data_IF_173553261168
#
_entry.id   IF_173553261168
#
_cell.length_a   1.000
_cell.length_b   1.000
_cell.length_c   1.000
_cell.angle_alpha   90.00
_cell.angle_beta   90.00
_cell.angle_gamma   90.00
#
_symmetry.space_group_name_H-M   'P 1'
#
loop_
_entity.id
_entity.type
_entity.pdbx_description
1 polymer ?
#
# COMPACT_ATOMS: atom_id res chain seq x y z
N UNK A 1 34.19 0.60 -1.29
CA UNK A 1 34.21 1.54 -1.96
C UNK A 1 32.47 2.12 -2.24
N UNK A 2 32.28 3.00 -1.30
CA UNK A 2 31.30 4.30 -1.84
C UNK A 2 32.00 5.25 -2.35
N UNK A 3 31.04 5.69 -3.46
CA UNK A 3 31.18 6.44 -4.19
C UNK A 3 30.75 8.26 -3.64
N UNK A 4 31.23 8.50 -3.21
CA UNK A 4 31.28 10.34 -2.30
C UNK A 4 30.87 10.98 -3.26
N UNK A 5 29.62 11.21 -4.05
CA UNK A 5 29.00 12.45 -5.07
C UNK A 5 28.94 13.56 -3.72
N UNK A 6 30.62 14.45 -4.05
CA UNK A 6 30.53 15.63 -3.98
C UNK A 6 29.76 16.65 -5.17
N UNK A 7 28.62 17.29 -4.63
CA UNK A 7 28.80 18.38 -5.52
C UNK A 7 28.77 19.73 -4.62
N UNK A 8 29.52 20.33 -6.05
CA UNK A 8 30.70 21.66 -5.95
C UNK A 8 28.95 22.47 -5.57
N UNK A 9 28.57 22.47 -4.61
CA UNK A 9 27.66 24.00 -4.44
C UNK A 9 28.28 25.39 -3.14
N UNK A 10 28.47 26.20 -4.21
CA UNK A 10 29.22 27.34 -3.64
C UNK A 10 27.90 27.77 -2.32
N UNK A 11 28.80 28.33 -1.53
CA UNK A 11 28.68 29.27 -0.12
C UNK A 11 27.20 29.92 -0.10
N UNK A 12 26.89 30.62 -1.50
CA UNK A 12 25.88 31.79 -1.73
C UNK A 12 24.54 31.19 -1.85
N UNK A 13 24.00 30.01 -2.31
CA UNK A 13 22.84 29.81 -2.23
C UNK A 13 21.88 28.66 -1.11
N UNK A 14 22.63 28.69 -0.03
CA UNK A 14 21.87 28.34 0.72
C UNK A 14 21.46 29.01 2.24
N UNK A 15 20.40 29.45 2.38
CA UNK A 15 19.67 30.27 3.25
C UNK A 15 18.96 29.49 4.26
N UNK A 16 19.66 29.40 5.87
CA UNK A 16 18.97 28.46 6.71
C UNK A 16 17.80 29.53 7.49
N UNK A 17 16.74 29.00 7.46
CA UNK A 17 15.39 29.09 7.46
C UNK A 17 15.41 28.60 9.28
N UNK A 18 15.61 28.14 10.14
CA UNK A 18 15.07 27.65 11.67
C UNK A 18 16.15 26.56 11.87
N UNK A 19 16.25 26.41 13.14
CA UNK A 19 16.76 24.97 13.91
C UNK A 19 15.52 24.82 14.96
N UNK A 20 15.24 23.47 14.95
CA UNK A 20 14.62 22.72 15.83
C UNK A 20 15.42 21.45 16.25
N UNK A 21 15.44 21.02 17.68
CA UNK A 21 15.90 20.21 18.16
C UNK A 21 14.89 19.33 19.43
N UNK A 22 14.94 18.14 19.17
CA UNK A 22 13.81 17.48 19.95
C UNK A 22 14.63 17.06 20.93
N UNK A 23 14.45 16.74 21.96
CA UNK A 23 15.18 16.03 23.30
C UNK A 23 14.34 15.09 23.22
N UNK A 24 14.95 13.50 22.98
CA UNK A 24 14.41 12.08 23.52
C UNK A 24 15.26 11.86 23.25
N UNK A 25 16.22 11.52 24.53
CA UNK A 25 17.50 10.31 24.60
C UNK A 25 18.68 10.98 24.63
N UNK A 26 19.44 9.84 24.18
CA UNK A 26 21.28 10.33 24.38
C UNK A 26 21.82 10.61 23.22
N UNK A 27 20.53 11.04 21.79
CA UNK A 27 20.92 11.69 20.66
C UNK A 27 20.19 12.74 20.47
N UNK A 28 20.84 13.90 20.40
CA UNK A 28 20.18 15.18 19.31
C UNK A 28 20.02 15.02 17.92
N UNK A 29 19.27 15.26 17.68
CA UNK A 29 18.70 15.46 16.27
C UNK A 29 18.77 16.54 15.77
N UNK A 30 19.19 17.18 15.10
CA UNK A 30 19.31 18.56 14.86
C UNK A 30 18.56 18.76 13.00
N UNK A 31 17.18 19.32 13.26
CA UNK A 31 16.71 19.48 11.75
C UNK A 31 17.12 20.93 11.10
N UNK A 32 17.64 21.04 9.84
CA UNK A 32 18.13 21.92 9.03
C UNK A 32 16.89 22.20 8.02
N UNK A 33 16.39 23.55 7.98
CA UNK A 33 15.64 23.75 6.59
C UNK A 33 16.29 24.90 5.76
N UNK A 34 16.54 24.35 4.51
CA UNK A 34 17.17 24.50 3.57
C UNK A 34 16.16 25.17 2.54
N UNK A 35 16.22 26.67 2.00
CA UNK A 35 15.40 26.96 0.77
C UNK A 35 16.55 27.75 -0.26
N UNK A 36 16.08 26.78 -1.73
CA UNK A 36 16.58 27.25 -2.40
C UNK A 36 15.71 28.11 -3.89
N UNK A 37 16.42 29.17 -3.99
CA UNK A 37 15.93 30.35 -4.13
C UNK A 37 15.11 30.01 -5.83
N UNK A 38 16.09 29.49 -6.24
CA UNK A 38 16.09 29.33 -8.11
C UNK A 38 14.97 28.36 -8.57
N UNK A 39 14.46 27.27 -7.88
CA UNK A 39 13.33 26.64 -7.46
C UNK A 39 12.32 26.42 -7.27
N UNK A 40 12.31 27.33 -5.88
CA UNK A 40 10.69 27.86 -4.91
C UNK A 40 10.78 26.21 -4.43
N UNK A 41 11.26 25.74 -4.05
CA UNK A 41 11.65 24.62 -3.63
C UNK A 41 11.94 24.73 -1.81
N UNK A 42 11.52 23.91 -0.71
CA UNK A 42 11.87 24.20 0.41
C UNK A 42 12.53 22.41 0.76
N UNK A 43 13.27 22.29 1.46
CA UNK A 43 14.32 21.04 1.07
C UNK A 43 14.84 20.99 2.91
N UNK A 44 13.90 20.35 3.61
CA UNK A 44 14.45 19.78 5.14
C UNK A 44 15.66 18.63 4.87
N UNK A 45 16.70 19.05 5.78
CA UNK A 45 17.99 18.03 6.19
C UNK A 45 18.06 17.88 7.78
N UNK A 46 17.81 16.55 7.43
CA UNK A 46 17.92 15.44 9.06
C UNK A 46 19.22 15.23 9.37
N UNK A 47 20.09 16.58 10.57
CA UNK A 47 21.04 15.56 10.40
C UNK A 47 21.36 14.85 11.87
N UNK A 48 21.91 13.62 12.13
CA UNK A 48 21.90 13.10 13.13
C UNK A 48 23.50 12.75 13.70
N UNK A 49 23.29 13.61 14.94
CA UNK A 49 24.83 13.58 15.71
C UNK A 49 25.35 11.91 15.65
N UNK A 50 26.34 11.91 15.87
CA UNK A 50 26.86 10.12 15.69
C UNK A 50 28.18 10.44 16.71
N UNK A 51 28.78 10.27 17.94
CA UNK A 51 29.59 10.50 18.76
C UNK A 51 30.52 9.14 18.26
N UNK A 52 31.41 8.91 17.26
CA UNK A 52 32.25 8.01 17.45
C UNK A 52 34.04 8.23 18.25
N UNK A 53 34.46 7.41 18.64
CA UNK A 53 36.01 8.25 19.10
C UNK A 53 36.62 9.17 19.50
N UNK A 54 36.04 10.32 20.06
CA UNK A 54 36.36 11.41 20.68
C UNK A 54 36.73 12.79 19.46
N UNK A 55 36.04 11.98 18.38
CA UNK A 55 36.05 13.38 17.45
C UNK A 55 34.91 13.45 16.92
N UNK A 56 34.25 14.84 17.10
CA UNK A 56 33.24 15.64 16.98
C UNK A 56 32.38 15.06 15.42
N UNK A 57 32.30 14.46 14.58
CA UNK A 57 31.76 14.27 13.54
C UNK A 57 30.22 14.33 12.79
N UNK A 58 30.20 15.38 12.27
CA UNK A 58 28.56 15.69 11.86
C UNK A 58 28.25 14.83 10.66
N UNK A 59 27.46 13.94 10.63
CA UNK A 59 27.10 13.11 9.44
C UNK A 59 25.93 13.60 8.79
N UNK A 60 25.65 14.01 7.82
CA UNK A 60 24.73 14.77 6.81
C UNK A 60 24.18 13.32 6.45
N UNK A 61 23.35 12.81 6.62
CA UNK A 61 22.23 12.12 5.44
C UNK A 61 20.83 12.73 5.42
N UNK A 62 21.11 13.05 3.65
CA UNK A 62 19.96 13.70 3.22
C UNK A 62 19.26 12.69 3.31
N UNK A 63 17.66 12.72 3.86
CA UNK A 63 16.78 12.02 3.61
C UNK A 63 15.95 12.86 3.28
N UNK A 64 15.56 12.95 1.67
CA UNK A 64 14.73 13.65 1.21
C UNK A 64 13.05 13.26 1.04
N UNK A 65 12.34 14.11 1.46
CA UNK A 65 10.74 14.53 0.73
C UNK A 65 10.48 16.18 0.57
N UNK A 66 10.34 15.72 -0.96
CA UNK A 66 9.75 17.09 -1.38
C UNK A 66 8.31 17.30 -1.18
N UNK A 67 8.64 18.86 -0.26
CA UNK A 67 7.27 19.35 -0.59
C UNK A 67 6.58 20.89 -0.51
N UNK A 68 5.96 21.09 -1.60
CA UNK A 68 5.80 22.36 -2.29
C UNK A 68 5.08 23.65 -1.22
N UNK A 69 5.47 24.45 0.31
CA UNK A 69 5.18 25.08 0.97
C UNK A 69 5.22 26.56 0.17
N UNK A 70 4.67 27.85 0.01
CA UNK A 70 4.90 28.72 -0.24
C UNK A 70 5.94 29.86 0.72
N UNK A 71 6.21 30.86 -0.32
CA UNK A 71 7.30 31.21 0.31
C UNK A 71 6.62 32.66 1.41
N UNK A 72 7.35 32.29 2.63
CA UNK A 72 7.46 33.66 3.47
C UNK A 72 7.88 33.45 4.60
N UNK A 73 8.51 35.02 4.46
CA UNK A 73 9.68 35.74 5.56
C UNK A 73 11.05 34.74 6.51
N UNK A 74 11.91 36.29 5.53
CA UNK A 74 13.42 35.94 6.09
C UNK A 74 13.45 36.70 7.11
N UNK A 75 13.95 36.03 7.77
CA UNK A 75 14.63 37.34 8.54
C UNK A 75 16.36 36.72 8.94
N UNK A 76 17.22 37.64 8.56
CA UNK A 76 18.42 36.94 8.59
C UNK A 76 19.40 37.11 10.01
N UNK A 77 19.14 35.78 10.56
CA UNK A 77 20.23 35.97 11.67
C UNK A 77 21.79 36.11 11.65
N UNK A 78 22.18 37.46 11.72
CA UNK A 78 23.71 37.41 11.80
C UNK A 78 24.82 36.52 12.36
N UNK A 79 25.31 35.80 11.09
CA UNK A 79 26.93 35.33 12.70
C UNK A 79 27.50 36.04 13.09
N UNK A 80 27.64 35.32 14.52
CA UNK A 80 28.16 35.61 15.58
C UNK A 80 29.30 34.75 15.65
N UNK A 81 30.68 35.38 15.12
CA UNK A 81 31.95 34.37 15.39
C UNK A 81 32.43 34.02 16.86
N UNK A 82 32.78 33.24 17.12
CA UNK A 82 33.34 32.64 17.79
C UNK A 82 32.73 32.17 18.87
N UNK A 83 32.70 30.62 19.62
CA UNK A 83 32.64 29.77 20.94
C UNK A 83 31.21 28.98 20.96
N UNK A 84 31.36 28.00 21.52
CA UNK A 84 29.88 27.26 22.06
C UNK A 84 29.22 27.40 22.91
N UNK A 85 27.89 27.93 23.26
CA UNK A 85 27.17 27.99 24.13
C UNK A 85 25.63 28.92 24.14
N UNK A 86 24.98 28.16 23.07
CA UNK A 86 23.43 28.75 22.69
C UNK A 86 22.65 28.53 24.42
N UNK A 87 22.93 29.37 25.14
CA UNK A 87 21.84 29.62 26.17
C UNK A 87 20.70 30.46 25.42
N UNK A 88 19.39 29.56 25.40
CA UNK A 88 18.26 29.68 25.17
C UNK A 88 17.46 30.80 25.85
N UNK A 89 17.11 31.93 25.75
CA UNK A 89 16.40 33.12 26.91
C UNK A 89 15.31 32.86 26.61
N UNK A 90 14.52 32.53 27.70
CA UNK A 90 12.84 32.59 27.89
C UNK A 90 12.14 33.44 27.28
N UNK A 91 12.97 34.42 26.53
CA UNK A 91 11.93 35.89 25.83
C UNK A 91 12.00 35.35 24.51
N UNK A 92 13.01 34.70 24.31
CA UNK A 92 13.00 34.17 22.70
C UNK A 92 11.73 32.67 22.21
N UNK A 93 11.53 32.41 23.25
CA UNK A 93 10.11 30.92 23.56
C UNK A 93 8.51 31.42 23.05
N UNK A 94 8.77 32.99 23.59
CA UNK A 94 7.38 33.40 23.74
C UNK A 94 7.15 34.40 22.40
N UNK A 95 8.30 34.69 21.91
CA UNK A 95 8.22 35.24 20.66
C UNK A 95 7.63 34.15 19.40
N UNK A 96 8.43 33.40 19.21
CA UNK A 96 8.52 32.09 18.37
C UNK A 96 7.14 31.72 18.52
N UNK A 97 6.14 31.29 19.64
CA UNK A 97 5.20 31.12 20.24
C UNK A 97 3.95 31.97 19.73
N UNK A 98 4.11 33.47 19.78
CA UNK A 98 3.08 34.24 19.60
C UNK A 98 2.93 34.18 17.91
N UNK A 99 4.10 34.36 17.47
CA UNK A 99 3.95 34.42 15.62
C UNK A 99 3.45 33.29 14.78
N UNK A 100 3.53 32.00 15.58
CA UNK A 100 2.97 30.77 15.11
C UNK A 100 1.07 30.42 14.98
N UNK A 101 0.55 31.47 15.80
CA UNK A 101 -0.82 31.26 16.10
C UNK A 101 -1.67 32.01 15.76
N UNK A 102 -1.25 32.85 14.32
CA UNK A 102 -1.90 33.95 13.92
C UNK A 102 -1.93 33.82 12.53
N UNK A 103 -2.13 32.11 11.57
CA UNK A 103 -1.97 32.15 9.96
C UNK A 103 -3.46 31.21 10.11
N UNK A 104 -4.52 31.14 10.58
CA UNK A 104 -5.54 30.60 9.97
C UNK A 104 -6.25 31.58 8.72
N UNK A 105 -5.54 31.01 7.85
CA UNK A 105 -6.59 31.78 6.57
C UNK A 105 -7.71 31.85 6.69
N UNK A 106 -8.21 33.02 6.60
CA UNK A 106 -10.06 33.42 6.70
C UNK A 106 -10.64 32.78 5.53
N UNK A 107 -11.54 32.02 5.92
CA UNK A 107 -12.37 31.20 5.31
C UNK A 107 -12.71 32.36 4.16
N UNK A 108 -13.47 31.74 2.71
CA UNK A 108 -13.75 32.17 1.72
C UNK A 108 -15.54 32.58 1.69
N UNK A 109 -16.25 33.06 1.40
CA UNK A 109 -17.58 33.01 1.50
C UNK A 109 -18.10 33.62 -0.21
N UNK A 110 -18.76 33.33 -0.45
CA UNK A 110 -19.52 34.10 -1.63
C UNK A 110 -20.79 34.13 -1.60
N UNK A 111 -20.65 35.49 -1.91
CA UNK A 111 -22.40 35.79 -1.62
C UNK A 111 -23.14 36.75 -2.85
N UNK A 112 -23.76 36.16 -3.37
CA UNK A 112 -24.80 36.11 -4.67
C UNK A 112 -25.94 36.57 -4.52
N UNK A 113 -26.59 37.75 -5.05
CA UNK A 113 -27.86 38.59 -5.22
C UNK A 113 -27.56 39.92 -6.37
N UNK A 114 -28.91 39.75 -7.44
CA UNK A 114 -28.60 40.40 -8.25
C UNK A 114 -29.01 41.85 -7.79
N UNK A 115 -29.51 42.41 -6.34
CA UNK A 115 -29.30 43.48 -5.59
C UNK A 115 -28.17 44.30 -5.18
N UNK A 116 -27.66 45.49 -5.57
CA UNK A 116 -26.42 46.02 -5.15
C UNK A 116 -26.30 46.08 -3.36
N UNK A 117 -27.61 46.78 -3.08
CA UNK A 117 -27.89 47.19 -1.78
C UNK A 117 -27.69 45.70 -0.88
N UNK A 118 -28.09 44.60 -1.60
CA UNK A 118 -27.76 43.11 -0.41
C UNK A 118 -26.73 42.86 -0.82
N UNK A 119 -26.08 42.83 -1.55
CA UNK A 119 -24.66 42.44 -1.45
C UNK A 119 -23.65 43.17 -0.55
N UNK A 120 -23.99 45.00 -0.74
CA UNK A 120 -23.00 45.86 -0.05
C UNK A 120 -23.40 45.32 2.13
N UNK A 121 -25.09 45.53 1.80
CA UNK A 121 -25.24 44.58 3.43
C UNK A 121 -24.53 43.55 3.69
N UNK A 122 -24.62 42.13 3.09
CA UNK A 122 -23.77 41.05 3.42
C UNK A 122 -22.29 41.53 3.21
N UNK A 123 -21.83 41.80 2.57
CA UNK A 123 -19.88 41.90 2.77
C UNK A 123 -19.86 42.74 3.37
N UNK A 124 -20.75 43.91 4.16
CA UNK A 124 -20.30 44.65 5.45
C UNK A 124 -20.11 43.81 6.68
N UNK A 125 -21.47 42.91 6.68
CA UNK A 125 -21.51 42.14 8.01
C UNK A 125 -20.54 41.01 8.04
N UNK A 126 -19.95 40.12 7.02
CA UNK A 126 -19.01 39.27 7.06
C UNK A 126 -17.55 39.75 6.64
N UNK A 127 -16.97 40.62 6.24
CA UNK A 127 -15.89 41.06 6.02
C UNK A 127 -14.61 41.12 7.14
N UNK A 128 -15.54 41.09 8.10
CA UNK A 128 -14.63 41.23 9.49
C UNK A 128 -14.19 39.66 10.21
N UNK A 129 -14.52 38.45 9.50
CA UNK A 129 -14.77 37.15 10.03
C UNK A 129 -14.27 36.69 8.66
N UNK A 130 -14.39 37.08 7.30
CA UNK A 130 -14.45 36.14 6.26
C UNK A 130 -13.84 36.69 5.26
N UNK A 131 -13.14 36.21 4.04
CA UNK A 131 -12.88 36.89 2.81
C UNK A 131 -13.87 36.87 2.01
N UNK A 132 -14.62 37.83 1.48
CA UNK A 132 -16.14 38.12 0.93
C UNK A 132 -15.70 37.99 -0.44
N UNK A 133 -16.39 37.34 -1.75
CA UNK A 133 -16.55 37.24 -3.01
C UNK A 133 -17.70 37.75 -3.31
N UNK A 134 -17.90 38.33 -4.28
CA UNK A 134 -19.51 38.76 -4.57
C UNK A 134 -19.67 38.63 -6.32
N UNK A 135 -20.96 38.17 -6.06
CA UNK A 135 -21.75 37.42 -7.54
C UNK A 135 -22.97 38.80 -7.71
N UNK A 136 -23.11 39.38 -8.90
CA UNK A 136 -24.59 39.68 -9.42
C UNK A 136 -25.46 38.86 -10.09
N UNK A 137 -24.96 38.08 -10.06
CA UNK A 137 -25.75 36.95 -11.26
C UNK A 137 -25.07 35.38 -11.29
N UNK A 138 -25.79 34.32 -11.37
CA UNK A 138 -25.82 33.12 -11.40
C UNK A 138 -24.51 32.27 -12.35
N UNK A 139 -24.42 33.39 -13.50
CA UNK A 139 -22.84 32.75 -14.17
C UNK A 139 -21.87 33.41 -13.89
N UNK A 140 -21.71 34.88 -13.20
CA UNK A 140 -20.81 34.97 -12.58
C UNK A 140 -19.94 34.20 -10.96
N UNK A 141 -21.34 33.89 -10.15
CA UNK A 141 -21.08 32.53 -9.49
C UNK A 141 -20.62 31.75 -9.42
N UNK A 142 -20.94 30.88 -10.61
CA UNK A 142 -20.19 29.62 -11.21
C UNK A 142 -18.96 29.48 -11.86
N UNK A 143 -18.68 31.17 -12.31
CA UNK A 143 -17.04 31.66 -12.66
C UNK A 143 -15.97 31.47 -11.24
N UNK A 144 -16.60 32.11 -10.45
CA UNK A 144 -16.23 32.69 -9.34
C UNK A 144 -15.62 31.07 -8.46
N UNK A 145 -16.48 29.97 -8.46
CA UNK A 145 -16.91 28.91 -7.41
C UNK A 145 -16.07 28.09 -8.37
N UNK A 146 -15.60 27.82 -9.58
CA UNK A 146 -14.61 26.68 -10.09
C UNK A 146 -13.46 27.69 -10.19
N UNK A 147 -13.02 28.78 -9.75
CA UNK A 147 -11.55 29.52 -9.40
C UNK A 147 -10.58 28.68 -8.18
N UNK A 148 -9.83 28.60 -8.11
CA UNK A 148 -8.67 28.73 -6.86
C UNK A 148 -8.23 30.09 -6.07
N UNK A 149 -8.13 29.93 -4.96
CA UNK A 149 -8.36 28.42 -3.95
C UNK A 149 -10.08 28.54 -3.55
N UNK A 150 -10.53 27.14 -3.57
CA UNK A 150 -12.13 26.67 -3.75
C UNK A 150 -12.45 27.75 -2.73
N UNK A 151 -14.03 27.99 -2.57
CA UNK A 151 -15.06 28.62 -1.43
C UNK A 151 -15.11 27.40 -0.49
N UNK A 152 -15.37 28.15 0.64
CA UNK A 152 -15.51 27.35 1.46
C UNK A 152 -17.63 27.31 2.16
N UNK A 153 -17.83 28.53 1.90
CA UNK A 153 -19.97 28.47 1.57
C UNK A 153 -20.12 29.80 0.57
N UNK A 154 -21.70 29.43 0.31
CA UNK A 154 -21.88 30.55 -0.64
C UNK A 154 -23.04 30.96 0.15
N UNK A 155 -23.48 32.41 -0.18
CA UNK A 155 -25.08 32.61 0.20
C UNK A 155 -25.50 33.07 -1.17
N UNK A 156 -26.71 32.19 -1.71
CA UNK A 156 -27.55 32.31 -2.73
C UNK A 156 -28.41 32.64 -2.58
N UNK A 157 -28.98 33.90 -3.62
CA UNK A 157 -30.01 34.57 -3.67
C UNK A 157 -31.16 33.52 -4.66
N UNK A 158 -32.00 33.42 -4.31
CA UNK A 158 -33.24 32.61 -5.25
C UNK A 158 -34.09 33.33 -6.14
N UNK A 159 -33.81 34.39 -6.10
CA UNK A 159 -34.80 35.27 -7.45
C UNK A 159 -33.74 36.18 -8.01
N UNK A 160 -33.29 35.60 -8.76
CA UNK A 160 -32.39 36.44 -10.06
C UNK A 160 -32.92 36.48 -11.33
N UNK A 161 -32.75 37.19 -12.14
CA UNK A 161 -32.89 37.81 -13.49
C UNK A 161 -32.07 36.56 -14.21
N UNK A 162 -32.24 36.23 -15.74
CA UNK A 162 -31.25 34.76 -16.12
C UNK A 162 -31.58 33.74 -15.75
N UNK A 163 -30.38 33.45 -14.62
CA UNK A 163 -30.45 32.10 -14.11
C UNK A 163 -30.53 32.49 -12.77
N UNK A 164 -31.72 31.73 -12.17
CA UNK A 164 -32.20 31.49 -10.87
C UNK A 164 -30.75 30.74 -9.84
N UNK A 165 -31.12 30.82 -8.55
CA UNK A 165 -30.40 31.01 -7.66
C UNK A 165 -30.25 28.99 -7.40
N UNK A 166 -31.47 28.50 -7.58
CA UNK A 166 -31.94 26.71 -7.99
C UNK A 166 -31.13 26.37 -9.20
N UNK A 167 -31.20 27.08 -10.22
CA UNK A 167 -29.93 26.42 -11.51
C UNK A 167 -28.49 26.39 -11.09
N UNK A 168 -28.37 27.59 -10.30
CA UNK A 168 -26.55 27.79 -10.06
C UNK A 168 -26.40 27.03 -8.94
N UNK A 169 -27.51 26.60 -8.02
CA UNK A 169 -27.31 25.25 -7.07
C UNK A 169 -26.70 23.58 -8.10
N UNK A 170 -28.03 23.41 -8.87
CA UNK A 170 -28.40 22.49 -9.46
C UNK A 170 -26.68 22.42 -10.00
N UNK A 171 -25.95 23.60 -10.25
CA UNK A 171 -24.64 23.20 -11.26
C UNK A 171 -23.86 22.85 -10.48
N UNK A 172 -23.63 23.42 -9.18
CA UNK A 172 -22.59 23.50 -8.74
C UNK A 172 -22.40 21.97 -7.46
N UNK A 173 -23.48 21.46 -7.59
CA UNK A 173 -23.78 20.11 -7.09
C UNK A 173 -23.41 18.86 -8.09
N UNK A 174 -23.32 19.88 -9.44
CA UNK A 174 -23.15 18.62 -10.06
C UNK A 174 -21.79 18.45 -10.84
N UNK A 175 -21.09 19.40 -10.20
CA UNK A 175 -19.34 19.32 -10.75
C UNK A 175 -18.50 19.32 -9.34
N UNK A 176 -17.51 17.71 -9.25
CA UNK A 176 -16.64 17.38 -8.66
C UNK A 176 -15.94 18.41 -7.90
N UNK A 177 -15.77 19.21 -8.04
CA UNK A 177 -14.65 20.34 -7.27
C UNK A 177 -15.75 21.24 -6.68
N UNK A 178 -16.94 21.79 -6.93
CA UNK A 178 -17.86 22.52 -6.04
C UNK A 178 -19.00 21.59 -5.40
N UNK A 179 -19.18 20.57 -5.74
CA UNK A 179 -19.94 19.84 -4.76
C UNK A 179 -20.04 20.00 -3.23
N UNK A 180 -18.98 19.81 -2.61
CA UNK A 180 -19.13 19.91 -1.02
C UNK A 180 -19.12 21.42 -0.70
N UNK A 181 -18.97 22.49 -1.57
CA UNK A 181 -19.41 23.60 -1.27
C UNK A 181 -20.43 23.75 -0.60
N UNK A 182 -21.05 23.96 0.66
CA UNK A 182 -22.41 24.14 1.14
C UNK A 182 -23.05 25.35 0.96
N UNK A 183 -24.11 25.64 0.49
CA UNK A 183 -25.19 26.55 0.16
C UNK A 183 -26.25 26.99 0.59
N UNK A 184 -26.18 27.95 0.89
CA UNK A 184 -26.90 28.29 1.78
C UNK A 184 -27.85 29.27 0.92
N UNK A 185 -29.54 29.42 0.68
CA UNK A 185 -30.08 30.27 0.11
C UNK A 185 -30.62 31.02 0.59
N UNK A 186 -30.73 32.68 0.29
CA UNK A 186 -31.45 33.48 0.97
C UNK A 186 -32.66 33.85 -0.50
N UNK A 187 -34.03 34.00 0.47
CA UNK A 187 -35.08 33.53 -0.43
C UNK A 187 -36.13 34.94 0.70
N UNK A 188 -37.25 35.21 -0.27
CA UNK A 188 -38.08 36.26 0.16
C UNK A 188 -39.62 35.44 0.32
N UNK A 189 -39.58 34.11 0.04
CA UNK A 189 -40.66 33.62 0.08
C UNK A 189 -40.24 32.53 1.52
N UNK A 190 -41.19 32.29 1.70
CA UNK A 190 -41.77 31.29 3.12
C UNK A 190 -42.66 30.36 2.86
N UNK A 191 -42.48 29.46 1.97
CA UNK A 191 -43.37 28.73 1.43
C UNK A 191 -43.11 27.19 1.71
N UNK A 192 -43.34 26.62 2.07
CA UNK A 192 -42.51 25.01 2.33
C UNK A 192 -42.34 24.15 1.46
N UNK A 193 -42.59 24.19 0.50
CA UNK A 193 -42.57 23.62 -1.20
C UNK A 193 -41.31 24.44 -1.62
N UNK A 194 -40.94 25.39 -1.72
CA UNK A 194 -40.17 26.34 -2.08
C UNK A 194 -38.68 25.38 -1.27
N UNK A 195 -38.81 25.57 0.15
CA UNK A 195 -37.67 25.40 0.46
C UNK A 195 -37.58 23.79 0.27
N UNK A 196 -38.70 22.71 0.32
CA UNK A 196 -38.42 21.59 0.31
C UNK A 196 -37.65 21.25 -0.97
N UNK A 197 -38.09 22.31 -1.86
CA UNK A 197 -37.50 21.59 -3.49
C UNK A 197 -35.48 22.20 -3.16
N UNK A 198 -35.09 23.22 -2.85
CA UNK A 198 -33.79 23.45 -2.62
C UNK A 198 -33.14 22.85 -1.92
N UNK A 199 -33.27 22.18 -0.73
CA UNK A 199 -32.98 20.95 0.29
C UNK A 199 -32.61 19.54 -0.89
N UNK A 200 -33.83 19.33 -1.64
CA UNK A 200 -33.49 18.03 -3.01
C UNK A 200 -32.56 18.35 -3.60
N UNK A 201 -32.33 19.79 -3.90
CA UNK A 201 -31.00 20.14 -4.60
C UNK A 201 -29.83 20.25 -4.40
N UNK A 202 -30.05 19.90 -2.72
CA UNK A 202 -28.50 19.65 -2.23
C UNK A 202 -28.22 21.24 -1.55
N UNK A 203 -29.00 22.23 -0.74
CA UNK A 203 -28.78 23.13 0.02
C UNK A 203 -28.76 22.72 0.83
N UNK A 204 -28.07 23.30 1.90
CA UNK A 204 -27.52 23.06 3.55
C UNK A 204 -28.59 23.95 4.34
N UNK A 205 -29.20 25.12 3.77
CA UNK A 205 -30.15 25.19 4.55
C UNK A 205 -30.85 27.08 3.61
N UNK A 206 -31.42 27.55 4.31
CA UNK A 206 -32.00 29.08 4.05
C UNK A 206 -32.38 29.76 4.93
N UNK A 207 -31.88 31.43 4.62
CA UNK A 207 -31.69 32.52 5.17
C UNK A 207 -33.17 33.49 4.60
N UNK A 208 -33.79 33.66 5.31
CA UNK A 208 -35.15 34.40 4.99
C UNK A 208 -35.09 36.18 5.26
N UNK A 209 -35.61 36.64 3.55
CA UNK A 209 -35.05 38.01 3.95
C UNK A 209 -36.84 38.96 4.65
N UNK A 210 -36.87 39.86 5.34
CA UNK A 210 -35.79 41.10 5.51
C UNK A 210 -34.37 39.83 6.11
N UNK A 211 -32.96 40.39 5.69
CA UNK A 211 -31.84 39.75 7.03
C UNK A 211 -31.52 40.15 8.08
N UNK A 212 -31.88 39.14 8.75
CA UNK A 212 -31.18 39.53 10.42
C UNK A 212 -29.39 39.23 10.48
N UNK A 213 -29.13 40.12 11.05
CA UNK A 213 -27.26 40.18 10.91
C UNK A 213 -27.49 38.58 12.03
N UNK A 214 -27.92 38.88 12.87
CA UNK A 214 -27.43 37.84 14.24
C UNK A 214 -27.62 36.50 13.75
N UNK A 215 -28.77 36.06 13.03
CA UNK A 215 -29.13 34.75 12.03
C UNK A 215 -28.30 34.20 11.21
N UNK A 216 -27.77 35.49 10.14
CA UNK A 216 -26.40 34.91 8.97
C UNK A 216 -25.47 34.53 9.46
N UNK A 217 -24.68 35.41 10.57
CA UNK A 217 -23.51 35.10 11.12
C UNK A 217 -23.71 33.92 11.73
N UNK A 218 -24.27 33.55 12.64
CA UNK A 218 -24.82 32.30 13.23
C UNK A 218 -24.74 30.57 12.49
N UNK A 219 -25.65 31.09 11.55
CA UNK A 219 -25.72 29.87 10.35
C UNK A 219 -24.67 29.31 9.64
N UNK A 220 -23.66 31.09 9.22
CA UNK A 220 -22.51 30.67 8.48
C UNK A 220 -21.30 30.12 9.30
N UNK A 221 -21.63 30.61 10.87
CA UNK A 221 -20.22 30.13 11.13
C UNK A 221 -20.69 28.55 11.41
N UNK A 222 -21.88 28.27 11.71
CA UNK A 222 -22.54 26.51 12.00
C UNK A 222 -21.70 25.60 10.76
N UNK A 223 -22.44 26.27 9.52
CA UNK A 223 -22.03 25.73 8.38
C UNK A 223 -20.76 25.19 8.15
N UNK A 224 -19.74 26.59 8.20
CA UNK A 224 -18.40 26.50 7.85
C UNK A 224 -17.92 25.84 9.00
N UNK A 225 -18.33 25.26 10.32
CA UNK A 225 -17.54 24.58 11.19
C UNK A 225 -17.99 22.91 10.75
N UNK A 226 -19.35 22.72 9.95
CA UNK A 226 -19.97 21.19 9.81
C UNK A 226 -18.96 20.99 8.26
N UNK A 227 -18.68 21.94 7.88
CA UNK A 227 -17.91 21.60 6.21
C UNK A 227 -16.22 21.18 6.70
N UNK A 228 -15.60 21.92 7.91
CA UNK A 228 -14.28 22.05 8.69
C UNK A 228 -14.38 20.62 9.29
N UNK A 229 -15.41 19.81 9.55
CA UNK A 229 -15.48 18.22 10.45
C UNK A 229 -15.30 17.57 9.44
N UNK A 230 -16.59 18.17 8.34
CA UNK A 230 -16.40 16.99 6.63
C UNK A 230 -15.55 16.58 6.32
N UNK A 231 -15.00 17.89 5.61
CA UNK A 231 -13.44 17.93 4.96
C UNK A 231 -12.54 17.30 5.90
N UNK A 232 -12.53 17.81 7.04
CA UNK A 232 -11.22 16.98 7.97
C UNK A 232 -12.26 15.02 8.26
N UNK A 233 -12.86 14.07 7.96
CA UNK A 233 -12.96 13.44 8.29
C UNK A 233 -12.87 12.92 6.66
N UNK A 234 -13.41 13.49 5.87
CA UNK A 234 -12.67 12.62 3.97
C UNK A 234 -11.21 12.98 4.36
N UNK A 235 -10.31 13.33 4.60
CA UNK A 235 -9.13 13.66 3.95
C UNK A 235 -8.23 12.42 5.68
N UNK A 236 -9.15 12.09 6.38
CA UNK A 236 -8.39 11.49 7.72
C UNK A 236 -9.00 9.87 7.08
N UNK A 237 -10.21 10.04 6.28
CA UNK A 237 -10.51 8.65 5.56
C UNK A 237 -9.43 8.12 4.86
N UNK A 238 -9.31 9.18 3.85
CA UNK A 238 -8.10 9.04 2.53
C UNK A 238 -6.79 8.59 2.80
N UNK A 239 -6.39 9.21 4.18
CA UNK A 239 -5.09 8.52 4.70
C UNK A 239 -5.20 7.34 5.41
N UNK A 240 -6.02 7.13 6.00
CA UNK A 240 -6.70 6.15 6.97
C UNK A 240 -6.47 5.00 5.80
N UNK A 241 -7.30 4.76 4.47
CA UNK A 241 -6.99 4.07 3.53
C UNK A 241 -5.72 3.88 3.12
N UNK A 242 -5.14 4.50 2.78
CA UNK A 242 -3.23 4.51 1.74
C UNK A 242 -2.67 4.05 3.26
N UNK A 243 -2.90 4.11 4.63
CA UNK A 243 -2.08 3.55 5.79
C UNK A 243 -2.17 2.31 5.73
N UNK A 244 -3.79 1.92 5.75
CA UNK A 244 -4.26 0.47 5.31
C UNK A 244 -3.65 -0.95 4.35
N UNK A 245 -3.71 0.03 3.27
CA UNK A 245 -2.83 -0.46 2.28
C UNK A 245 -1.27 -0.44 2.17
N UNK A 246 -0.53 -0.07 2.57
CA UNK A 246 0.99 0.03 2.99
C UNK A 246 0.98 -1.04 3.77
N UNK A 247 -0.02 -1.44 4.73
CA UNK A 247 0.37 -1.98 5.93
C UNK A 247 -0.25 -3.40 5.44
N UNK A 248 -0.66 -3.45 5.37
CA UNK A 248 -1.00 -5.03 4.22
C UNK A 248 -0.18 -5.62 3.31
N UNK A 249 0.44 -4.18 2.72
CA UNK A 249 1.40 -4.43 1.71
C UNK A 249 3.04 -5.11 2.91
N UNK A 250 3.18 -4.44 3.46
CA UNK A 250 4.43 -4.77 4.29
C UNK A 250 3.95 -6.13 5.18
N UNK A 251 2.69 -6.49 5.65
CA UNK A 251 2.40 -7.84 5.97
C UNK A 251 2.22 -8.77 5.57
N UNK A 252 1.74 -8.69 3.99
CA UNK A 252 2.20 -9.18 3.11
C UNK A 252 3.54 -9.79 2.87
N UNK A 253 4.55 -8.62 2.55
CA UNK A 253 5.84 -9.34 2.17
C UNK A 253 6.47 -9.73 3.12
N UNK A 254 6.75 -9.50 4.62
CA UNK A 254 7.14 -10.05 5.35
C UNK A 254 6.66 -11.63 5.83
N UNK A 255 5.15 -12.17 5.42
CA UNK A 255 4.74 -13.37 5.46
C UNK A 255 5.56 -14.20 4.26
N UNK A 256 5.16 -13.26 3.15
CA UNK A 256 5.99 -14.38 1.82
C UNK A 256 7.62 -15.00 1.98
N UNK A 257 8.37 -14.00 2.53
CA UNK A 257 9.93 -13.71 3.08
C UNK A 257 9.82 -14.84 4.19
N UNK A 258 9.19 -14.93 5.41
CA UNK A 258 9.08 -15.98 6.17
C UNK A 258 8.93 -17.18 5.74
N UNK A 259 7.76 -17.34 5.15
CA UNK A 259 7.59 -18.99 4.22
C UNK A 259 8.71 -19.81 3.77
N UNK A 260 9.05 -18.81 2.80
CA UNK A 260 10.75 -18.74 2.12
C UNK A 260 11.84 -19.24 2.86
N UNK A 261 12.09 -18.64 3.71
CA UNK A 261 13.01 -18.68 4.99
C UNK A 261 12.76 -19.98 5.95
N UNK A 262 11.31 -19.97 6.19
CA UNK A 262 11.48 -21.58 7.21
C UNK A 262 11.22 -22.76 6.23
N UNK A 263 11.07 -23.03 4.65
CA UNK A 263 11.04 -23.48 3.51
C UNK A 263 12.42 -24.22 3.47
N UNK A 264 13.41 -23.20 3.59
CA UNK A 264 14.81 -23.03 2.85
C UNK A 264 15.44 -23.48 4.22
N UNK A 265 15.30 -23.14 5.10
CA UNK A 265 15.64 -24.24 6.59
C UNK A 265 15.46 -25.37 6.69
N UNK A 266 14.13 -26.20 6.13
CA UNK A 266 13.86 -27.64 5.92
C UNK A 266 14.70 -27.92 5.22
N UNK A 267 15.27 -27.32 4.17
CA UNK A 267 15.75 -28.10 2.94
C UNK A 267 16.98 -27.83 3.38
N UNK A 268 18.08 -26.98 3.93
CA UNK A 268 19.61 -27.12 4.66
C UNK A 268 20.00 -28.01 4.99
N UNK A 269 18.86 -28.80 5.69
CA UNK A 269 19.35 -30.42 6.27
C UNK A 269 19.34 -31.09 5.05
N UNK A 270 18.64 -31.32 4.04
CA UNK A 270 18.60 -32.07 2.51
C UNK A 270 19.61 -31.20 1.64
N UNK A 271 20.37 -31.88 0.77
CA UNK A 271 21.31 -31.56 -0.09
C UNK A 271 20.51 -30.90 -1.82
N UNK A 272 19.53 -30.41 -0.71
CA UNK A 272 18.73 -29.35 -1.61
C UNK A 272 19.43 -27.86 -1.64
N UNK A 273 18.78 -26.97 -2.71
CA UNK A 273 19.39 -25.82 -2.73
C UNK A 273 18.31 -24.59 -2.49
N UNK A 274 18.16 -23.87 -1.95
CA UNK A 274 16.96 -22.70 -1.97
C UNK A 274 16.36 -22.19 -3.49
N UNK A 275 17.32 -22.17 -4.45
CA UNK A 275 16.69 -22.11 -5.54
C UNK A 275 15.71 -23.20 -6.19
N UNK A 276 15.66 -24.39 -5.62
CA UNK A 276 14.71 -25.51 -5.70
C UNK A 276 13.43 -25.24 -5.73
N UNK A 277 12.96 -24.52 -4.13
CA UNK A 277 12.17 -23.67 -4.17
C UNK A 277 11.51 -22.76 -5.06
N UNK A 278 12.62 -21.92 -5.46
CA UNK A 278 11.89 -20.75 -6.06
C UNK A 278 11.66 -22.08 -7.86
N UNK A 279 12.20 -22.45 -8.15
CA UNK A 279 11.67 -23.38 -9.32
C UNK A 279 10.00 -24.20 -9.19
N UNK A 280 10.01 -24.90 -8.41
CA UNK A 280 9.12 -25.60 -7.98
C UNK A 280 7.90 -24.60 -7.40
N UNK A 281 8.04 -23.48 -7.18
CA UNK A 281 6.73 -22.39 -6.99
C UNK A 281 6.48 -21.79 -8.67
N UNK A 282 7.71 -21.43 -9.69
CA UNK A 282 7.42 -20.86 -10.54
C UNK A 282 6.68 -22.28 -11.84
N UNK A 283 7.10 -23.73 -11.68
CA UNK A 283 6.67 -24.63 -12.33
C UNK A 283 5.10 -24.61 -11.95
N UNK A 284 4.93 -24.76 -10.68
CA UNK A 284 3.48 -25.02 -10.17
C UNK A 284 2.85 -23.74 -11.10
N UNK A 285 3.05 -22.50 -10.77
CA UNK A 285 2.40 -21.47 -10.89
C UNK A 285 1.77 -21.08 -12.67
N UNK A 286 3.16 -21.94 -13.64
CA UNK A 286 3.38 -22.16 -14.91
C UNK A 286 2.08 -23.07 -15.57
N UNK A 287 1.97 -24.15 -14.48
CA UNK A 287 1.39 -25.42 -14.84
C UNK A 287 -0.02 -24.66 -14.89
N UNK A 288 -0.36 -24.29 -13.47
CA UNK A 288 -1.74 -23.76 -13.36
C UNK A 288 -2.69 -22.31 -13.97
N UNK A 289 -1.82 -21.79 -14.69
CA UNK A 289 -2.15 -20.71 -15.27
C UNK A 289 -2.40 -21.46 -16.91
N UNK A 290 -1.42 -22.41 -17.03
CA UNK A 290 -1.76 -23.04 -18.39
C UNK A 290 -3.25 -23.79 -18.68
N UNK A 291 -3.16 -24.24 -17.27
CA UNK A 291 -4.76 -25.39 -17.25
C UNK A 291 -5.88 -24.14 -16.75
N UNK A 292 -5.89 -23.37 -16.28
CA UNK A 292 -6.82 -22.28 -16.09
C UNK A 292 -8.06 -22.31 -16.42
N UNK A 293 -7.94 -22.46 -17.82
CA UNK A 293 -9.30 -22.64 -19.15
C UNK A 293 -9.91 -23.77 -19.17
N UNK A 294 -8.98 -24.65 -18.69
CA UNK A 294 -9.56 -26.25 -18.80
C UNK A 294 -10.32 -26.72 -18.45
N UNK A 295 -11.66 -27.21 -18.54
CA UNK A 295 -12.76 -27.62 -18.31
C UNK A 295 -12.84 -28.73 -16.58
N UNK A 296 -11.69 -29.38 -16.70
CA UNK A 296 -11.48 -30.14 -15.59
C UNK A 296 -10.91 -29.52 -14.15
N UNK A 297 -10.38 -27.67 -14.52
CA UNK A 297 -9.38 -27.08 -13.36
C UNK A 297 -9.87 -26.43 -13.16
N UNK A 298 -10.67 -25.35 -13.87
CA UNK A 298 -11.28 -24.06 -14.16
C UNK A 298 -11.65 -23.67 -13.04
N UNK A 299 -12.44 -24.45 -12.21
CA UNK A 299 -13.37 -24.03 -11.01
C UNK A 299 -12.69 -24.34 -10.02
N UNK A 300 -11.16 -24.95 -9.82
CA UNK A 300 -10.62 -24.65 -8.90
C UNK A 300 -9.33 -23.47 -9.33
N UNK A 301 -8.56 -23.70 -10.28
CA UNK A 301 -7.63 -22.77 -11.23
C UNK A 301 -7.96 -21.21 -11.11
N UNK A 302 -8.81 -20.54 -9.81
CA UNK A 302 -8.72 -19.00 -10.01
C UNK A 302 -6.98 -18.64 -9.59
N UNK A 303 -7.39 -17.20 -10.18
CA UNK A 303 -6.58 -15.92 -10.47
C UNK A 303 -5.92 -16.19 -8.53
N UNK A 304 -6.72 -16.15 -7.62
CA UNK A 304 -6.23 -16.69 -5.88
C UNK A 304 -5.73 -17.89 -5.86
N UNK A 305 -6.64 -18.97 -6.25
CA UNK A 305 -5.83 -20.05 -5.57
C UNK A 305 -4.75 -20.48 -6.67
N UNK A 306 -4.26 -19.53 -7.49
CA UNK A 306 -2.67 -19.51 -8.56
C UNK A 306 -2.13 -19.12 -7.24
N UNK A 307 -2.05 -17.80 -7.00
CA UNK A 307 -1.20 -17.15 -5.86
C UNK A 307 -1.18 -18.05 -4.67
N UNK A 308 -2.36 -18.57 -4.07
CA UNK A 308 -1.84 -19.57 -3.13
C UNK A 308 -1.19 -20.92 -3.34
N UNK A 309 -1.39 -21.84 -4.49
CA UNK A 309 -0.99 -22.63 -5.06
C UNK A 309 0.94 -21.99 -5.23
N UNK A 310 1.21 -20.76 -5.63
CA UNK A 310 2.45 -20.36 -5.94
C UNK A 310 3.29 -19.93 -4.26
N UNK A 311 2.10 -19.42 -3.55
CA UNK A 311 3.02 -19.05 -2.06
C UNK A 311 3.13 -20.78 -1.09
N UNK A 312 2.17 -21.19 -1.29
CA UNK A 312 2.18 -22.76 -0.82
C UNK A 312 3.05 -23.96 -1.20
N UNK A 313 3.50 -24.10 -2.05
CA UNK A 313 4.58 -25.10 -2.57
C UNK A 313 5.65 -24.76 -1.97
N UNK A 314 6.28 -24.40 -1.76
CA UNK A 314 7.46 -24.16 -0.89
C UNK A 314 7.66 -25.45 0.52
N UNK A 315 6.76 -25.12 0.74
CA UNK A 315 6.03 -26.24 2.23
C UNK A 315 5.97 -27.87 2.05
N UNK A 316 6.25 -27.71 0.52
CA UNK A 316 5.58 -29.64 0.27
C UNK A 316 6.73 -30.38 1.06
N UNK A 317 7.93 -30.37 1.18
CA UNK A 317 8.75 -30.93 1.99
C UNK A 317 9.04 -30.69 2.98
N UNK A 318 8.52 -29.37 4.12
CA UNK A 318 8.32 -28.95 5.46
C UNK A 318 8.76 -30.02 6.36
N UNK A 319 8.37 -31.25 6.33
CA UNK A 319 8.03 -32.46 7.27
C UNK A 319 9.56 -33.01 6.86
N UNK A 320 10.19 -33.16 6.24
CA UNK A 320 11.94 -33.66 6.03
C UNK A 320 12.86 -32.90 7.68
N UNK A 321 12.45 -31.80 8.27
CA UNK A 321 13.06 -31.79 9.47
C UNK A 321 12.63 -32.75 10.95
N UNK A 322 11.63 -33.43 10.19
CA UNK A 322 10.90 -34.57 11.19
C UNK A 322 11.90 -36.21 10.79
N UNK A 323 12.76 -35.73 9.88
CA UNK A 323 13.21 -37.24 9.65
C UNK A 323 14.61 -37.11 10.47
N UNK A 324 15.11 -38.46 10.59
CA UNK A 324 16.38 -38.58 11.21
C UNK A 324 17.45 -38.60 9.79
N UNK A 325 18.69 -37.92 10.35
CA UNK A 325 20.08 -37.63 9.51
C UNK A 325 20.46 -38.94 9.33
N UNK A 326 20.40 -40.02 9.60
CA UNK A 326 21.29 -40.85 9.39
C UNK A 326 20.55 -42.14 7.93
N UNK A 327 18.76 -41.17 7.62
CA UNK A 327 18.35 -41.44 6.62
C UNK A 327 18.05 -40.41 5.91
N UNK A 328 18.31 -38.96 6.00
CA UNK A 328 18.25 -37.66 5.47
C UNK A 328 19.39 -37.28 4.75
N UNK A 329 20.22 -38.00 5.03
CA UNK A 329 22.06 -37.42 4.20
C UNK A 329 22.37 -38.92 4.43
N UNK A 330 21.87 -39.84 4.17
CA UNK A 330 22.20 -41.70 3.65
C UNK A 330 22.78 -41.42 2.23
N UNK A 331 24.26 -41.94 1.74
CA UNK A 331 24.76 -41.91 0.65
C UNK A 331 24.15 -43.39 -0.08
N UNK A 332 23.33 -42.96 -0.84
CA UNK A 332 22.37 -44.38 -1.26
C UNK A 332 21.30 -44.46 -1.42
N UNK A 333 20.52 -46.32 -1.93
CA UNK A 333 19.54 -46.15 -1.58
C UNK A 333 19.14 -46.85 -0.73
N UNK A 334 17.90 -46.42 -0.11
CA UNK A 334 17.23 -46.35 1.34
C UNK A 334 16.90 -48.12 1.23
N UNK A 335 16.59 -48.65 2.70
CA UNK A 335 16.56 -50.52 2.62
C UNK A 335 14.86 -50.14 2.79
N UNK A 336 14.06 -51.18 2.48
CA UNK A 336 12.44 -50.65 2.36
C UNK A 336 11.93 -50.04 3.81
N UNK A 337 12.80 -50.43 5.13
CA UNK A 337 12.45 -50.23 6.37
C UNK A 337 12.72 -48.17 6.69
N UNK A 338 14.12 -47.54 6.30
CA UNK A 338 14.29 -46.85 5.99
C UNK A 338 13.57 -45.88 5.09
N UNK A 339 12.97 -46.33 3.64
CA UNK A 339 11.73 -45.91 2.54
C UNK A 339 10.71 -45.78 3.82
N UNK A 340 10.16 -46.53 4.07
CA UNK A 340 9.02 -46.37 5.59
C UNK A 340 9.23 -44.83 6.51
N UNK A 341 10.10 -45.05 7.05
CA UNK A 341 10.45 -43.56 7.64
C UNK A 341 10.65 -42.58 6.82
N UNK A 342 11.44 -42.69 5.92
CA UNK A 342 11.45 -41.25 4.92
C UNK A 342 10.20 -40.52 4.02
N UNK A 343 9.27 -41.86 4.00
CA UNK A 343 7.97 -41.78 3.39
C UNK A 343 6.98 -40.61 4.23
N UNK A 344 7.52 -40.66 5.77
CA UNK A 344 7.09 -39.91 6.82
C UNK A 344 6.56 -38.49 6.66
N UNK A 345 7.62 -37.77 5.90
CA UNK A 345 7.78 -36.48 5.86
C UNK A 345 6.12 -36.03 5.07
N UNK A 346 5.77 -36.48 4.54
CA UNK A 346 4.37 -36.15 3.94
C UNK A 346 3.67 -36.00 5.59
N UNK A 347 3.49 -36.91 6.39
CA UNK A 347 2.86 -36.56 7.26
C UNK A 347 3.13 -36.13 8.51
N UNK A 348 4.53 -36.29 8.51
CA UNK A 348 5.11 -34.85 9.67
C UNK A 348 4.72 -33.25 9.28
N UNK A 349 4.50 -33.17 8.20
CA UNK A 349 4.60 -31.91 7.40
C UNK A 349 3.19 -31.24 7.21
N UNK A 350 1.95 -32.12 6.99
CA UNK A 350 0.47 -32.30 7.15
C UNK A 350 0.48 -31.78 8.84
N UNK A 351 0.63 -32.33 9.26
CA UNK A 351 0.64 -32.58 10.88
C UNK A 351 1.31 -30.92 11.61
N UNK A 352 2.43 -30.63 11.36
CA UNK A 352 2.75 -29.48 11.40
C UNK A 352 1.93 -28.22 10.90
N UNK A 353 1.51 -28.34 10.17
CA UNK A 353 0.91 -27.55 9.41
C UNK A 353 -0.69 -27.03 10.09
N UNK A 354 -1.57 -28.21 10.56
CA UNK A 354 -2.65 -28.50 10.81
C UNK A 354 -2.75 -28.10 12.29
N UNK A 355 -1.26 -28.57 13.03
CA UNK A 355 -1.16 -28.10 14.31
C UNK A 355 -1.00 -26.68 14.83
N UNK A 356 -0.28 -25.60 13.62
CA UNK A 356 -0.24 -24.48 13.66
C UNK A 356 -1.74 -23.30 13.14
N UNK A 357 -2.38 -24.18 12.47
CA UNK A 357 -4.08 -23.88 12.22
C UNK A 357 -4.83 -23.94 13.27
N UNK A 358 -4.72 -25.46 14.18
CA UNK A 358 -5.49 -25.23 14.75
C UNK A 358 -5.17 -24.11 16.77
N UNK A 359 -4.22 -23.31 16.61
CA UNK A 359 -3.89 -21.96 17.25
C UNK A 359 -4.78 -20.70 16.75
N UNK A 360 -4.94 -20.70 15.47
CA UNK A 360 -5.40 -19.82 14.81
C UNK A 360 -7.27 -19.47 15.43
N UNK A 361 -7.60 -20.91 15.83
CA UNK A 361 -9.30 -20.46 15.86
C UNK A 361 -10.04 -20.45 14.75
N UNK A 362 -9.62 -20.29 13.22
CA UNK A 362 -10.21 -20.26 12.37
C UNK A 362 -9.70 -21.10 11.20
N UNK A 363 -10.30 -21.49 10.06
CA UNK A 363 -9.80 -21.93 8.76
C UNK A 363 -8.61 -21.02 7.60
N UNK A 364 -7.37 -21.07 7.18
CA UNK A 364 -6.88 -20.35 6.44
C UNK A 364 -6.71 -20.97 4.65
N UNK A 365 -7.07 -20.73 3.63
CA UNK A 365 -7.21 -21.27 2.47
C UNK A 365 -5.53 -21.30 2.02
N UNK A 366 -4.64 -20.71 2.38
CA UNK A 366 -3.28 -21.16 2.32
C UNK A 366 -3.05 -22.27 2.73
N UNK A 367 -2.94 -22.38 4.16
CA UNK A 367 -3.08 -23.68 5.16
C UNK A 367 -3.24 -24.48 4.70
N UNK A 368 -4.72 -24.81 4.14
CA UNK A 368 -5.52 -26.13 3.71
C UNK A 368 -4.34 -26.41 2.44
N UNK A 369 -4.01 -25.68 0.80
CA UNK A 369 -3.35 -25.84 0.17
C UNK A 369 -2.02 -26.16 0.47
N UNK A 370 -1.51 -25.72 1.62
CA UNK A 370 -0.05 -26.20 2.06
C UNK A 370 0.00 -27.78 2.79
N UNK A 371 -1.59 -27.85 3.24
CA UNK A 371 -1.83 -29.58 3.85
C UNK A 371 -1.86 -30.43 2.92
N UNK A 372 -2.50 -30.05 1.41
CA UNK A 372 -2.79 -30.82 0.37
C UNK A 372 -1.10 -31.16 -0.12
N UNK A 373 -0.71 -30.03 -0.34
CA UNK A 373 0.53 -30.50 -1.27
C UNK A 373 1.42 -31.14 -0.29
N UNK A 374 1.90 -30.90 0.97
CA UNK A 374 2.64 -31.83 2.03
C UNK A 374 2.11 -32.94 2.00
N UNK A 375 0.82 -33.27 2.11
CA UNK A 375 0.57 -34.73 2.71
C UNK A 375 0.51 -35.82 1.31
N UNK A 376 -0.18 -35.37 -0.21
CA UNK A 376 -0.22 -35.50 -1.12
C UNK A 376 0.47 -35.63 -2.55
N UNK A 377 1.65 -34.67 -2.39
CA UNK A 377 2.32 -34.76 -3.35
C UNK A 377 3.30 -35.77 -4.13
N UNK A 378 3.72 -36.79 -3.16
CA UNK A 378 4.36 -37.89 -3.41
C UNK A 378 3.30 -39.34 -3.97
N UNK A 379 1.89 -38.88 -4.01
CA UNK A 379 0.56 -39.73 -4.05
C UNK A 379 1.13 -39.53 -5.57
N UNK A 380 0.61 -41.13 -7.01
CA UNK A 380 0.85 -41.49 -8.16
C UNK A 380 -0.49 -41.52 -8.51
N UNK A 381 -0.80 -40.78 -9.74
CA UNK A 381 -1.97 -40.96 -10.40
C UNK A 381 -2.49 -42.62 -10.30
N UNK A 382 -1.56 -43.51 -10.32
CA UNK A 382 -2.16 -44.74 -9.99
C UNK A 382 -2.56 -45.07 -9.02
N UNK A 383 -2.37 -44.75 -8.02
CA UNK A 383 -2.79 -45.42 -6.78
C UNK A 383 -1.47 -46.11 -6.04
N UNK A 384 -0.15 -46.07 -6.70
CA UNK A 384 0.85 -46.82 -6.09
C UNK A 384 1.77 -45.57 -5.48
N UNK A 385 1.29 -44.79 -5.02
CA UNK A 385 2.37 -43.60 -4.42
C UNK A 385 1.79 -43.60 -2.46
N UNK A 386 2.59 -42.64 -1.80
CA UNK A 386 2.25 -42.48 -0.59
C UNK A 386 1.90 -41.35 -0.25
N UNK A 387 1.09 -40.91 1.22
CA UNK A 387 0.97 -41.89 2.49
C UNK A 387 -0.27 -43.11 2.23
N UNK A 388 -1.03 -42.36 1.71
CA UNK A 388 -2.66 -42.66 1.30
C UNK A 388 -2.64 -43.88 0.05
N UNK A 389 -1.77 -43.67 -0.90
CA UNK A 389 -2.03 -44.43 -2.52
C UNK A 389 -3.46 -44.25 -2.57
N UNK A 390 -3.76 -43.07 -2.49
CA UNK A 390 -4.98 -42.74 -2.92
C UNK A 390 -4.68 -42.57 -4.67
N UNK A 391 -5.58 -42.98 -5.87
CA UNK A 391 -5.39 -42.42 -7.29
C UNK A 391 -6.34 -41.38 -7.94
N UNK A 392 -6.16 -41.24 -9.24
CA UNK A 392 -7.02 -40.32 -10.21
C UNK A 392 -7.22 -39.21 -9.24
N UNK A 393 -8.53 -38.63 -9.50
CA UNK A 393 -9.27 -37.57 -8.93
C UNK A 393 -9.12 -37.20 -7.21
N UNK A 394 -9.23 -38.62 -6.69
CA UNK A 394 -8.95 -38.26 -4.92
C UNK A 394 -7.47 -37.54 -4.87
N UNK A 395 -6.61 -37.28 -5.62
CA UNK A 395 -5.71 -36.46 -4.69
C UNK A 395 -5.82 -35.10 -5.21
N UNK A 396 -5.80 -33.97 -4.38
CA UNK A 396 -5.95 -33.27 -4.27
C UNK A 396 -5.13 -31.91 -5.99
N UNK A 397 -6.25 -31.12 -6.61
CA UNK A 397 -5.25 -30.41 -7.63
C UNK A 397 -4.01 -29.71 -7.72
N UNK A 398 -3.51 -29.79 -6.27
CA UNK A 398 -2.54 -29.06 -5.92
C UNK A 398 -0.93 -29.92 -5.72
N UNK A 399 -1.54 -30.85 -5.28
CA UNK A 399 -0.71 -31.77 -5.01
C UNK A 399 -0.29 -32.92 -6.38
N UNK A 400 -1.12 -32.98 -7.01
CA UNK A 400 -0.95 -33.46 -8.48
C UNK A 400 -0.22 -32.32 -9.46
N UNK A 401 -0.24 -31.06 -9.04
CA UNK A 401 0.84 -30.11 -9.47
C UNK A 401 2.07 -30.46 -9.62
N UNK A 402 2.34 -30.33 -7.56
CA UNK A 402 3.28 -30.09 -7.12
C UNK A 402 4.10 -31.42 -7.73
N UNK A 403 3.57 -32.46 -7.74
CA UNK A 403 4.38 -34.19 -8.15
C UNK A 403 5.41 -33.55 -9.71
N UNK A 404 4.35 -33.20 -10.61
CA UNK A 404 4.92 -32.90 -11.78
C UNK A 404 6.44 -31.76 -12.09
N UNK A 405 6.30 -30.78 -11.00
CA UNK A 405 6.67 -29.68 -10.61
C UNK A 405 7.89 -30.29 -9.91
N UNK A 406 8.15 -31.29 -8.74
CA UNK A 406 8.92 -31.52 -8.22
C UNK A 406 9.44 -32.78 -8.76
N UNK A 407 9.21 -33.87 -9.51
CA UNK A 407 9.44 -34.67 -9.93
C UNK A 407 10.80 -33.94 -11.37
N UNK A 408 9.99 -33.21 -11.85
CA UNK A 408 10.70 -32.37 -12.86
C UNK A 408 11.89 -31.88 -12.72
N UNK A 409 11.93 -30.72 -11.52
CA UNK A 409 13.11 -30.33 -10.65
C UNK A 409 14.32 -31.48 -10.11
N UNK A 410 13.62 -32.56 -9.63
CA UNK A 410 14.57 -33.58 -9.05
C UNK A 410 15.29 -34.30 -9.93
N UNK A 411 15.01 -34.00 -11.37
CA UNK A 411 15.58 -34.90 -12.85
C UNK A 411 16.30 -34.05 -13.26
N UNK A 412 16.27 -32.61 -13.62
CA UNK A 412 16.82 -31.88 -14.11
C UNK A 412 18.44 -31.20 -13.12
N UNK A 413 18.14 -31.46 -11.49
CA UNK A 413 18.98 -30.81 -10.74
C UNK A 413 20.11 -31.87 -10.41
N UNK A 414 21.47 -31.04 -9.99
CA UNK A 414 22.48 -32.40 -9.86
C UNK A 414 22.44 -32.35 -8.56
N UNK A 415 22.53 -34.02 -7.97
CA UNK A 415 22.66 -34.21 -7.11
C UNK A 415 24.39 -34.41 -6.09
N UNK A 416 24.44 -34.85 -5.33
CA UNK A 416 26.05 -35.45 -4.96
C UNK A 416 26.89 -36.49 -5.60
N UNK A 417 25.61 -37.64 -6.08
CA UNK A 417 26.25 -38.69 -6.65
C UNK A 417 25.33 -38.79 -8.20
N UNK A 418 25.01 -37.47 -8.49
CA UNK A 418 24.32 -37.72 -10.11
C UNK A 418 24.41 -36.20 -10.83
N UNK A 419 25.07 -36.38 -11.97
CA UNK A 419 24.72 -35.18 -12.74
C UNK A 419 23.18 -34.73 -13.21
N UNK A 420 22.61 -33.81 -12.81
CA UNK A 420 21.75 -33.27 -13.63
C UNK A 420 21.36 -33.71 -14.92
N UNK A 421 19.60 -34.26 -15.61
CA UNK A 421 19.55 -34.56 -16.86
C UNK A 421 19.60 -33.63 -17.63
N UNK A 422 19.65 -33.69 -18.99
CA UNK A 422 19.59 -32.87 -19.79
C UNK A 422 17.53 -32.46 -20.14
N UNK A 423 17.26 -31.50 -20.12
CA UNK A 423 15.47 -31.06 -20.55
C UNK A 423 15.31 -31.83 -20.96
N UNK A 424 15.59 -32.29 -22.15
CA UNK A 424 14.71 -33.26 -23.21
C UNK A 424 14.61 -34.48 -23.14
N UNK A 425 15.62 -35.22 -21.82
CA UNK A 425 15.86 -36.18 -21.29
C UNK A 425 14.59 -36.22 -19.99
N UNK A 426 14.15 -35.02 -19.06
CA UNK A 426 13.23 -34.80 -17.92
C UNK A 426 12.09 -34.74 -18.54
N UNK A 427 11.85 -34.34 -19.61
CA UNK A 427 10.57 -34.27 -20.40
C UNK A 427 10.37 -35.28 -21.00
N UNK A 428 10.99 -36.31 -21.48
CA UNK A 428 10.83 -37.80 -21.71
C UNK A 428 9.75 -38.89 -20.88
N UNK A 429 10.77 -38.76 -19.43
CA UNK A 429 10.28 -39.28 -18.35
C UNK A 429 8.85 -38.61 -18.02
N UNK A 430 8.82 -37.64 -17.84
CA UNK A 430 7.47 -37.10 -17.67
C UNK A 430 6.44 -37.33 -18.23
N UNK A 431 6.86 -37.33 -19.63
CA UNK A 431 5.57 -38.04 -20.60
C UNK A 431 5.36 -39.85 -20.67
N UNK A 432 7.03 -39.92 -20.20
CA UNK A 432 6.07 -41.48 -20.05
C UNK A 432 5.26 -41.91 -18.46
N UNK A 433 5.93 -41.14 -18.14
CA UNK A 433 4.58 -41.00 -16.34
C UNK A 433 3.31 -40.71 -16.69
N UNK A 434 3.17 -40.37 -17.87
CA UNK A 434 1.61 -40.20 -17.90
C UNK A 434 0.30 -40.69 -17.99
N UNK A 435 -0.37 -40.68 -16.99
CA UNK A 435 -1.64 -41.63 -16.84
C UNK A 435 -0.98 -42.45 -15.83
N UNK A 436 0.25 -42.84 -15.47
CA UNK A 436 0.64 -43.86 -14.17
C UNK A 436 1.08 -42.98 -12.86
N UNK A 437 2.20 -41.78 -13.21
CA UNK A 437 2.92 -41.32 -12.23
C UNK A 437 1.82 -39.83 -12.08
N UNK A 438 1.65 -39.33 -13.14
CA UNK A 438 1.29 -38.33 -12.75
C UNK A 438 -0.44 -38.30 -14.13
N UNK A 439 -1.08 -36.79 -14.04
CA UNK A 439 -2.98 -36.91 -14.33
C UNK A 439 -2.23 -36.48 -15.79
N UNK A 440 -2.99 -37.14 -16.74
CA UNK A 440 -2.25 -36.88 -18.00
C UNK A 440 -2.96 -35.59 -18.56
N UNK A 441 -3.57 -35.00 -17.72
CA UNK A 441 -4.00 -33.40 -18.54
C UNK A 441 -3.07 -32.41 -17.99
N UNK A 442 -2.36 -32.85 -17.26
CA UNK A 442 -1.40 -32.12 -16.28
C UNK A 442 0.00 -32.23 -17.38
N UNK A 443 0.28 -33.39 -17.61
CA UNK A 443 1.14 -33.89 -18.50
C UNK A 443 1.03 -33.30 -19.78
N UNK A 444 -0.19 -32.95 -21.15
CA UNK A 444 -0.38 -32.39 -21.82
C UNK A 444 -0.22 -30.99 -21.46
N UNK A 445 -0.70 -30.22 -20.38
CA UNK A 445 -0.13 -29.30 -20.39
C UNK A 445 0.81 -28.57 -19.95
N UNK A 446 1.73 -29.39 -19.55
CA UNK A 446 3.44 -29.50 -19.14
C UNK A 446 4.19 -29.35 -20.66
N UNK A 447 3.84 -30.39 -21.49
CA UNK A 447 3.82 -30.83 -22.92
C UNK A 447 4.11 -29.56 -23.10
N UNK A 448 2.61 -28.82 -23.17
CA UNK A 448 2.75 -27.63 -24.32
C UNK A 448 3.84 -26.06 -23.69
N UNK A 449 4.43 -26.58 -22.25
CA UNK A 449 4.91 -24.88 -22.18
C UNK A 449 6.41 -25.83 -21.33
N UNK A 450 6.96 -26.70 -21.96
CA UNK A 450 7.83 -27.42 -21.72
C UNK A 450 9.35 -26.65 -21.58
N UNK A 451 9.22 -25.71 -22.85
CA UNK A 451 10.58 -24.67 -22.86
C UNK A 451 9.94 -23.56 -21.72
N UNK A 452 9.10 -22.89 -21.45
CA UNK A 452 8.91 -22.07 -20.13
C UNK A 452 9.58 -23.18 -18.61
N UNK A 453 9.33 -23.83 -18.30
CA UNK A 453 9.99 -24.83 -17.81
C UNK A 453 11.43 -24.93 -17.86
N UNK A 454 12.21 -25.06 -19.13
CA UNK A 454 13.52 -24.82 -19.11
C UNK A 454 13.60 -23.45 -18.49
N UNK A 455 12.68 -22.40 -19.57
CA UNK A 455 13.39 -21.03 -18.57
C UNK A 455 13.92 -20.82 -17.65
N UNK A 456 12.26 -21.48 -16.48
CA UNK A 456 11.97 -21.63 -15.31
C UNK A 456 13.71 -21.71 -14.63
N UNK A 457 13.72 -22.68 -15.28
CA UNK A 457 15.30 -23.83 -14.72
C UNK A 457 16.74 -22.97 -15.05
N UNK A 458 16.67 -22.02 -16.14
CA UNK A 458 17.98 -21.36 -16.39
C UNK A 458 17.92 -19.96 -15.48
N UNK A 459 16.90 -19.34 -15.60
CA UNK A 459 16.40 -18.22 -14.84
C UNK A 459 17.17 -18.36 -13.26
N UNK A 460 16.81 -19.81 -12.46
CA UNK A 460 17.14 -20.20 -11.28
C UNK A 460 17.76 -20.70 -11.11
N UNK A 461 19.04 -21.27 -11.70
CA UNK A 461 19.52 -22.37 -11.69
C UNK A 461 20.71 -22.22 -10.49
N UNK A 462 21.51 -23.09 -10.29
CA UNK A 462 22.53 -23.30 -8.78
C UNK A 462 23.70 -22.91 -9.21
N UNK A 463 24.13 -22.11 -8.05
CA UNK A 463 25.40 -21.34 -8.04
C UNK A 463 26.27 -22.22 -7.71
N UNK A 464 27.14 -22.50 -8.06
CA UNK A 464 28.52 -23.90 -8.32
C UNK A 464 29.08 -23.19 -6.44
#
# INVERSE_FOLDING_TARGET
MMTDMVLPMQSDDLCVVGIGASAGGLEAMLTLFAYLPATGRVTYVVAQHMAKDGHDTLVTRLIGRESTLPPFFVTTVAALDDTPSIHMTAAAEDHLMTANLNYIERKTILVVDDTPDNLSLMSGLLRNDYKVQVANNGEKALKIAAGDPPLDLILLDIMMPVMDGYQVCQQLKSNPHTVNIPVIFLTAKVEVEDEKKGLELGAVDYITKPISPPIVLARVKNHLALKAHADFLRDKNDFLEAEVEKRTREVMAIQDVTILAMASLAETRDNETGNHIRRTQYYVRALAERLREHPRFRHYLTTHQIALLFKSAPLHDIGKVGIPDRILLKPGRFTPEEFEIMKTHTTLGRDAIRHAESQLGYSVNFLECAKEIAYSHQEKWNGTGYPEGIGGEDIPISARLMAVADVYDALISRRVYKAGMPHEEAVRIICEGRGSHFDPDIVDAFLDIADVFQAIACDYSDTD
#
